data_IF_501096694601
#
_entry.id   IF_501096694601
#
_cell.length_a   1.000
_cell.length_b   1.000
_cell.length_c   1.000
_cell.angle_alpha   90.00
_cell.angle_beta   90.00
_cell.angle_gamma   90.00
#
_symmetry.space_group_name_H-M   'P 1'
#
loop_
_entity.id
_entity.type
_entity.pdbx_description
1 polymer ?
#
# COMPACT_ATOMS: atom_id res chain seq x y z
N UNK A 1 -8.86 -6.09 14.33
CA UNK A 1 -7.89 -7.25 14.56
C UNK A 1 -6.46 -6.93 14.80
N UNK A 2 -6.22 -6.47 15.92
CA UNK A 2 -5.34 -6.34 16.57
C UNK A 2 -3.57 -7.58 16.07
N UNK A 3 -2.88 -7.31 15.35
CA UNK A 3 -2.08 -8.58 15.26
C UNK A 3 -1.09 -8.69 16.38
N UNK A 4 -0.86 -9.47 16.95
CA UNK A 4 -0.22 -10.59 18.15
C UNK A 4 1.05 -9.87 17.77
N UNK A 5 2.02 -9.28 18.24
CA UNK A 5 3.51 -9.00 18.54
C UNK A 5 4.18 -10.50 17.92
N UNK A 6 4.87 -10.08 17.00
CA UNK A 6 5.85 -11.38 16.30
C UNK A 6 6.93 -11.20 17.57
N UNK A 7 6.94 -12.88 18.28
CA UNK A 7 8.03 -13.44 19.10
C UNK A 7 9.63 -12.82 18.22
N UNK A 8 10.33 -11.97 18.42
CA UNK A 8 11.74 -12.05 17.89
C UNK A 8 13.00 -12.61 18.64
N UNK A 9 13.88 -12.93 18.27
CA UNK A 9 15.47 -13.34 18.96
C UNK A 9 16.15 -12.61 18.63
N UNK A 10 16.80 -11.61 18.94
CA UNK A 10 17.72 -10.71 19.02
C UNK A 10 18.96 -11.59 18.88
N UNK A 11 19.83 -11.31 17.65
CA UNK A 11 20.53 -11.90 16.99
C UNK A 11 22.32 -11.11 17.97
N UNK A 12 21.91 -9.61 17.26
CA UNK A 12 22.96 -8.48 18.05
C UNK A 12 22.43 -7.62 18.18
N UNK A 13 22.70 -6.99 18.82
CA UNK A 13 22.29 -5.05 18.91
C UNK A 13 22.56 -4.50 17.77
N UNK A 14 22.33 -3.69 17.47
CA UNK A 14 22.19 -2.94 15.92
C UNK A 14 21.19 -1.01 16.14
N UNK A 15 21.69 -0.23 15.34
CA UNK A 15 20.88 0.59 15.31
C UNK A 15 20.93 0.88 14.21
N UNK A 16 19.71 2.12 13.57
CA UNK A 16 19.60 2.46 12.13
C UNK A 16 19.03 4.15 12.26
N UNK A 17 20.05 4.79 11.21
CA UNK A 17 19.58 6.26 11.23
C UNK A 17 18.63 6.74 10.91
N UNK A 18 17.33 7.72 11.32
CA UNK A 18 16.33 8.24 10.43
C UNK A 18 17.07 9.31 9.45
N UNK A 19 18.12 9.55 8.92
CA UNK A 19 18.13 10.35 7.99
C UNK A 19 17.71 9.18 6.61
N UNK A 20 17.34 8.11 6.70
CA UNK A 20 17.12 7.07 5.66
C UNK A 20 16.08 6.19 5.94
N UNK A 21 14.88 6.37 4.65
CA UNK A 21 13.47 6.22 4.79
C UNK A 21 12.53 6.77 5.72
N UNK A 22 11.19 5.86 5.95
CA UNK A 22 10.58 6.46 7.19
C UNK A 22 9.97 5.44 7.73
N UNK A 23 9.22 5.71 9.08
CA UNK A 23 8.32 4.84 9.39
C UNK A 23 7.45 4.28 8.47
N UNK A 24 6.66 3.35 8.61
CA UNK A 24 5.22 3.54 7.49
C UNK A 24 4.55 3.85 7.73
N UNK A 25 3.91 4.34 8.95
CA UNK A 25 2.75 4.91 9.33
C UNK A 25 3.09 6.60 9.56
N UNK A 26 4.26 6.69 9.00
CA UNK A 26 5.25 8.58 8.79
C UNK A 26 5.14 8.90 8.06
N UNK A 27 5.13 8.06 6.57
CA UNK A 27 5.76 8.61 5.28
C UNK A 27 5.07 9.96 4.85
N UNK A 28 5.91 10.51 4.04
CA UNK A 28 5.20 11.70 3.38
C UNK A 28 4.20 11.24 2.18
N UNK A 29 3.29 11.70 2.01
CA UNK A 29 2.32 11.20 1.15
C UNK A 29 2.63 11.11 -0.52
N UNK A 30 3.77 11.70 -0.80
CA UNK A 30 4.00 11.09 -1.88
C UNK A 30 5.05 9.59 -1.78
N UNK A 31 5.18 9.19 -1.13
CA UNK A 31 6.25 8.07 -0.24
C UNK A 31 4.83 6.56 -0.35
N UNK A 32 3.61 7.52 0.39
CA UNK A 32 2.35 6.61 0.71
C UNK A 32 1.79 6.10 -0.65
N UNK A 33 1.95 7.49 -1.66
CA UNK A 33 1.49 6.75 -2.64
C UNK A 33 2.40 6.36 -3.98
N UNK A 34 3.38 6.24 -3.30
CA UNK A 34 4.58 5.21 -4.63
C UNK A 34 4.47 3.58 -4.02
N UNK A 35 4.25 3.69 -2.57
CA UNK A 35 4.39 2.43 -1.85
C UNK A 35 3.15 1.97 -1.76
N UNK A 36 2.14 2.16 -1.77
CA UNK A 36 0.91 1.92 -1.52
C UNK A 36 -0.01 1.22 -1.66
N UNK A 37 -1.16 0.79 -0.88
CA UNK A 37 -1.78 -0.29 -1.17
C UNK A 37 -3.50 0.36 -0.87
N UNK A 38 -4.50 0.01 -1.55
CA UNK A 38 -5.95 0.94 -1.22
C UNK A 38 -6.86 -0.58 -1.48
N UNK A 39 -7.41 -0.94 -0.24
CA UNK A 39 -8.28 -1.72 -0.21
C UNK A 39 -9.37 -1.39 -0.52
N UNK A 40 -9.85 -1.41 -1.78
CA UNK A 40 -11.06 -0.57 -2.41
C UNK A 40 -12.16 -2.27 -2.42
N UNK A 41 -13.52 -1.31 -2.03
CA UNK A 41 -15.02 -2.03 -1.90
C UNK A 41 -15.23 -1.67 -3.56
N UNK A 42 -15.40 -2.84 -4.55
CA UNK A 42 -15.61 -2.69 -5.80
C UNK A 42 -16.89 -2.56 -5.67
N UNK A 43 -17.80 -1.57 -6.53
CA UNK A 43 -18.81 -1.74 -6.84
C UNK A 43 -19.65 -2.22 -8.55
N UNK A 44 -20.40 -2.83 -8.53
CA UNK A 44 -21.11 -3.17 -9.30
C UNK A 44 -20.72 -2.75 -10.82
N UNK A 45 -20.88 -2.96 -12.21
CA UNK A 45 -20.66 -2.33 -13.60
C UNK A 45 -19.39 -2.40 -14.29
N UNK A 46 -18.19 -1.63 -14.06
CA UNK A 46 -16.81 -1.97 -14.34
C UNK A 46 -16.15 -2.94 -14.01
N UNK A 47 -15.16 -3.16 -15.14
CA UNK A 47 -14.74 -4.24 -14.68
C UNK A 47 -12.88 -4.13 -13.59
N UNK A 48 -12.84 -5.15 -13.06
CA UNK A 48 -11.18 -4.82 -12.30
C UNK A 48 -10.38 -3.56 -12.85
N UNK A 49 -10.00 -3.79 -13.48
CA UNK A 49 -9.17 -3.02 -14.97
C UNK A 49 -9.30 -1.20 -14.64
N UNK A 50 -10.91 -1.30 -15.23
CA UNK A 50 -11.27 0.09 -15.16
C UNK A 50 -11.45 0.64 -14.33
N UNK A 51 -11.62 -0.02 -12.96
CA UNK A 51 -11.76 0.71 -11.46
C UNK A 51 -9.95 1.01 -11.15
N UNK A 52 -9.24 -0.20 -11.79
CA UNK A 52 -8.05 0.39 -11.27
C UNK A 52 -7.35 1.79 -11.73
N UNK A 53 -7.82 1.82 -13.39
CA UNK A 53 -7.74 2.71 -14.41
C UNK A 53 -8.06 4.15 -14.13
N UNK A 54 -9.51 4.20 -13.48
CA UNK A 54 -9.76 5.63 -12.56
C UNK A 54 -9.01 6.02 -11.73
N UNK A 55 -9.15 4.77 -10.29
CA UNK A 55 -7.67 5.32 -9.34
C UNK A 55 -6.69 6.25 -10.06
N UNK A 56 -5.88 5.27 -11.13
CA UNK A 56 -4.69 5.86 -11.18
C UNK A 56 -4.92 7.31 -11.76
N UNK A 57 -5.59 7.31 -12.92
CA UNK A 57 -6.31 9.04 -13.23
C UNK A 57 -6.61 9.89 -11.76
N UNK A 58 -7.50 9.44 -11.15
CA UNK A 58 -7.76 10.71 -9.76
C UNK A 58 -6.53 11.17 -9.34
N UNK A 59 -5.88 10.14 -8.62
CA UNK A 59 -4.13 10.09 -7.89
C UNK A 59 -3.31 10.31 -8.73
N UNK A 60 -3.42 10.23 -9.88
CA UNK A 60 -2.02 10.82 -10.69
C UNK A 60 -1.03 9.88 -11.09
N UNK A 61 -1.87 8.36 -10.94
CA UNK A 61 -0.11 7.81 -10.68
C UNK A 61 0.15 6.96 -11.89
N UNK A 62 1.48 7.34 -12.27
CA UNK A 62 2.35 6.71 -12.88
C UNK A 62 1.91 5.03 -13.40
N UNK A 63 2.13 4.34 -11.95
CA UNK A 63 1.62 3.10 -12.67
C UNK A 63 0.41 2.57 -11.08
N UNK A 64 -0.78 1.54 -11.67
CA UNK A 64 -1.68 1.11 -10.73
C UNK A 64 -1.98 -0.40 -10.97
N UNK A 65 -2.60 -0.99 -10.46
CA UNK A 65 -2.73 -2.94 -10.25
C UNK A 65 -3.57 -2.92 -9.14
N UNK A 66 -4.45 -4.22 -9.54
CA UNK A 66 -5.48 -4.85 -8.67
C UNK A 66 -4.97 -6.69 -8.51
N UNK A 67 -5.13 -7.03 -7.61
CA UNK A 67 -4.26 -8.15 -7.15
C UNK A 67 -5.08 -9.19 -7.55
N UNK A 68 -5.94 -9.03 -8.41
CA UNK A 68 -7.10 -10.60 -8.76
C UNK A 68 -8.28 -9.58 -9.25
N UNK A 69 -9.42 -10.32 -10.11
CA UNK A 69 -10.69 -9.84 -11.49
C UNK A 69 -11.56 -10.02 -10.34
N UNK A 70 -12.45 -8.77 -10.23
CA UNK A 70 -13.64 -9.14 -9.43
C UNK A 70 -14.85 -9.29 -10.45
N UNK A 71 -15.47 -10.29 -11.33
CA UNK A 71 -16.74 -10.63 -11.58
C UNK A 71 -17.94 -10.30 -11.40
N UNK A 72 -18.39 -8.65 -10.64
CA UNK A 72 -19.48 -8.23 -10.24
C UNK A 72 -20.01 -6.97 -10.62
#
# INVERSE_FOLDING_TARGET
MLRKPRKLIVLSDSETSWNYGYNPNQRPLSELLSVGCVVLDKHRGPTSHEVTSDLKKILNLRKAGHTGTLEI
#
